data_IF_229509922695
#
_entry.id   IF_229509922695
#
_cell.length_a   1.000
_cell.length_b   1.000
_cell.length_c   1.000
_cell.angle_alpha   90.00
_cell.angle_beta   90.00
_cell.angle_gamma   90.00
#
_symmetry.space_group_name_H-M   'P 1'
#
loop_
_entity.id
_entity.type
_entity.pdbx_description
1 polymer ?
#
# COMPACT_ATOMS: atom_id res chain seq x y z
N UNK A 1 60.42 -12.85 -39.42
CA UNK A 1 59.69 -12.16 -39.80
C UNK A 1 58.14 -12.99 -39.64
N UNK A 2 57.25 -13.07 -38.68
CA UNK A 2 56.77 -12.59 -37.63
C UNK A 2 55.43 -11.82 -38.55
N UNK A 3 54.58 -12.40 -38.43
CA UNK A 3 52.80 -11.73 -37.68
C UNK A 3 52.17 -12.36 -37.00
N UNK A 4 52.23 -11.80 -35.89
CA UNK A 4 51.09 -12.52 -35.10
C UNK A 4 49.48 -12.16 -35.73
N UNK A 5 48.43 -13.11 -35.17
CA UNK A 5 47.17 -13.29 -35.45
C UNK A 5 46.64 -12.01 -34.26
N UNK A 6 46.42 -11.10 -34.53
CA UNK A 6 45.24 -9.73 -33.84
C UNK A 6 44.77 -10.82 -32.55
N UNK A 7 44.73 -10.78 -31.60
CA UNK A 7 43.90 -10.81 -30.19
C UNK A 7 43.13 -9.40 -30.07
N UNK A 8 42.11 -9.35 -30.68
CA UNK A 8 41.63 -7.97 -30.77
C UNK A 8 39.99 -7.89 -31.09
N UNK A 9 39.37 -8.64 -30.35
CA UNK A 9 37.86 -8.44 -30.30
C UNK A 9 37.42 -9.14 -29.12
N UNK A 10 37.83 -8.51 -27.62
CA UNK A 10 37.39 -9.05 -26.18
C UNK A 10 36.19 -7.54 -26.23
N UNK A 11 35.41 -8.69 -25.76
CA UNK A 11 34.32 -7.72 -24.49
C UNK A 11 33.36 -6.37 -25.03
N UNK A 12 33.02 -6.18 -26.28
CA UNK A 12 31.82 -5.30 -26.35
C UNK A 12 30.27 -5.90 -25.94
N UNK A 13 29.90 -6.09 -24.55
CA UNK A 13 28.77 -6.27 -24.11
C UNK A 13 28.26 -6.78 -23.06
N UNK A 14 29.10 -5.97 -21.80
CA UNK A 14 28.67 -6.28 -20.22
C UNK A 14 27.50 -4.83 -20.11
N UNK A 15 26.46 -5.08 -20.95
CA UNK A 15 25.22 -3.98 -20.04
C UNK A 15 25.54 -4.64 -18.73
N UNK A 16 24.77 -3.49 -17.83
CA UNK A 16 24.90 -3.49 -16.42
C UNK A 16 23.98 -4.97 -15.92
N UNK A 17 23.84 -6.06 -15.58
CA UNK A 17 23.12 -6.65 -14.89
C UNK A 17 21.65 -6.94 -14.67
N UNK A 18 20.55 -6.98 -15.22
CA UNK A 18 19.53 -6.96 -15.04
C UNK A 18 19.13 -6.49 -13.40
N UNK A 19 18.37 -5.86 -13.17
CA UNK A 19 18.35 -5.27 -11.50
C UNK A 19 16.88 -6.13 -11.29
N UNK A 20 17.37 -6.98 -10.06
CA UNK A 20 16.00 -8.17 -9.28
C UNK A 20 15.23 -7.35 -9.05
N UNK A 21 14.18 -7.95 -8.88
CA UNK A 21 12.54 -7.37 -8.60
C UNK A 21 12.69 -6.64 -7.14
N UNK A 22 13.56 -7.50 -6.17
CA UNK A 22 13.66 -6.44 -5.04
C UNK A 22 14.56 -5.54 -5.10
N UNK A 23 15.43 -5.02 -5.83
CA UNK A 23 15.86 -3.79 -5.97
C UNK A 23 14.73 -2.63 -6.73
N UNK A 24 14.13 -3.44 -7.69
CA UNK A 24 13.19 -2.36 -8.16
C UNK A 24 11.89 -2.09 -7.18
N UNK A 25 11.82 -2.74 -6.04
CA UNK A 25 10.92 -2.71 -5.04
C UNK A 25 11.33 -1.56 -3.84
N UNK A 26 12.65 -1.74 -3.74
CA UNK A 26 13.73 -0.65 -3.04
C UNK A 26 13.38 0.72 -3.56
N UNK A 27 13.53 0.69 -4.93
CA UNK A 27 13.83 1.86 -5.42
C UNK A 27 11.99 2.83 -6.22
N UNK A 28 11.36 1.71 -5.92
CA UNK A 28 9.76 2.33 -5.81
C UNK A 28 9.59 2.60 -4.67
N UNK A 29 10.26 2.22 -3.31
CA UNK A 29 9.48 2.69 -2.12
C UNK A 29 10.56 4.18 -2.07
N UNK A 30 11.73 4.24 -2.03
CA UNK A 30 12.51 5.38 -2.18
C UNK A 30 11.28 6.32 -2.76
N UNK A 31 11.06 6.69 -4.24
CA UNK A 31 10.36 7.32 -5.29
C UNK A 31 9.50 7.74 -4.09
N UNK A 32 8.35 6.88 -3.41
CA UNK A 32 6.91 7.11 -2.56
C UNK A 32 7.52 7.77 -1.77
N UNK A 33 8.34 7.63 -0.95
CA UNK A 33 8.70 8.02 0.57
C UNK A 33 8.83 10.02 -0.10
N UNK A 34 9.94 10.06 -0.98
CA UNK A 34 10.19 11.21 -0.99
C UNK A 34 9.32 12.04 -2.19
N UNK A 35 8.24 11.37 -2.32
CA UNK A 35 6.78 12.08 -3.27
C UNK A 35 5.98 12.12 -2.25
N UNK A 36 6.22 11.20 -0.97
CA UNK A 36 5.16 11.56 0.24
C UNK A 36 6.04 13.06 1.08
N UNK A 37 6.81 12.98 1.17
CA UNK A 37 7.94 14.34 1.55
C UNK A 37 7.44 15.36 1.18
N UNK A 38 7.36 15.66 -0.32
CA UNK A 38 7.19 17.06 -1.34
C UNK A 38 5.51 17.04 -0.86
N UNK A 39 4.53 16.23 -0.85
CA UNK A 39 2.72 16.23 -0.75
C UNK A 39 2.56 16.91 0.60
N UNK A 40 3.30 16.42 1.34
CA UNK A 40 3.15 16.70 3.07
C UNK A 40 3.98 18.22 3.12
N UNK A 41 4.26 18.59 2.54
CA UNK A 41 5.42 19.66 2.64
C UNK A 41 4.67 20.73 1.64
N UNK A 42 4.52 20.55 0.77
CA UNK A 42 4.26 21.75 -0.47
C UNK A 42 2.78 21.55 -1.20
N UNK A 43 2.50 20.51 -1.12
CA UNK A 43 0.90 19.90 -1.31
C UNK A 43 1.25 19.04 -3.05
N UNK A 44 0.38 18.45 -3.66
CA UNK A 44 0.25 17.75 -4.67
C UNK A 44 0.71 19.01 -5.76
N UNK A 45 -0.31 19.80 -5.93
CA UNK A 45 -0.14 21.07 -7.14
C UNK A 45 0.85 21.71 -7.09
N UNK A 46 1.63 21.55 -6.29
CA UNK A 46 3.16 22.59 -6.13
C UNK A 46 3.94 21.20 -6.50
N UNK A 47 4.04 19.85 -6.55
CA UNK A 47 4.75 19.65 -6.51
C UNK A 47 5.10 18.95 -8.21
N UNK A 48 6.23 18.95 -8.71
CA UNK A 48 6.58 18.43 -9.91
C UNK A 48 7.19 17.12 -10.09
N UNK A 49 7.58 16.24 -11.04
CA UNK A 49 7.99 14.82 -10.89
C UNK A 49 9.37 15.46 -11.22
N UNK A 50 9.85 16.57 -11.85
CA UNK A 50 11.60 16.60 -11.34
C UNK A 50 12.27 16.44 -9.97
N UNK A 51 11.20 17.77 -9.01
CA UNK A 51 11.45 17.78 -7.86
C UNK A 51 11.34 16.70 -7.22
N UNK A 52 10.63 15.39 -7.31
CA UNK A 52 10.56 14.34 -6.71
C UNK A 52 11.75 13.36 -7.14
N UNK A 53 12.23 13.61 -8.27
CA UNK A 53 13.41 12.93 -9.18
C UNK A 53 14.70 13.38 -8.74
N UNK A 54 15.03 14.56 -8.29
CA UNK A 54 15.96 15.41 -8.03
C UNK A 54 16.13 14.61 -6.47
N UNK A 55 15.27 14.84 -5.58
CA UNK A 55 15.14 14.22 -4.44
C UNK A 55 16.04 12.85 -4.14
N UNK A 56 15.87 11.85 -5.18
CA UNK A 56 16.79 10.67 -5.15
C UNK A 56 17.91 10.27 -6.43
N UNK A 57 17.96 11.90 -6.69
CA UNK A 57 19.39 11.97 -8.25
C UNK A 57 19.09 11.01 -9.15
N UNK A 58 17.90 11.10 -9.67
CA UNK A 58 17.39 10.06 -10.65
C UNK A 58 16.96 11.20 -11.89
N UNK A 59 17.36 10.77 -12.92
CA UNK A 59 16.56 11.08 -13.95
C UNK A 59 15.00 11.29 -13.97
N UNK A 60 13.86 12.15 -14.55
CA UNK A 60 12.31 12.12 -14.81
C UNK A 60 12.31 10.62 -15.93
N UNK A 61 12.89 9.99 -16.53
CA UNK A 61 12.50 9.14 -17.54
C UNK A 61 12.84 7.96 -16.31
N UNK A 62 13.91 7.96 -15.42
CA UNK A 62 14.22 6.86 -14.77
C UNK A 62 12.96 6.86 -13.95
N UNK A 63 12.33 8.31 -13.11
CA UNK A 63 11.54 7.65 -12.50
C UNK A 63 10.12 7.30 -13.04
N UNK A 64 9.42 7.38 -14.23
CA UNK A 64 8.87 7.08 -15.00
C UNK A 64 8.82 5.41 -15.05
N UNK A 65 9.66 5.09 -15.28
CA UNK A 65 9.56 3.98 -15.58
C UNK A 65 9.36 2.81 -14.57
N UNK A 66 9.30 3.18 -13.17
CA UNK A 66 8.70 3.32 -11.66
C UNK A 66 7.47 3.60 -11.50
N UNK A 67 6.63 4.82 -11.92
CA UNK A 67 5.54 5.40 -11.56
C UNK A 67 4.89 5.80 -12.61
N UNK A 68 3.37 5.47 -13.04
CA UNK A 68 3.04 5.82 -13.92
C UNK A 68 2.39 6.93 -13.88
N UNK A 69 2.45 7.72 -12.69
CA UNK A 69 2.03 9.32 -12.78
C UNK A 69 2.44 9.94 -11.40
N UNK A 70 2.53 11.47 -11.70
CA UNK A 70 3.01 12.05 -10.05
C UNK A 70 2.66 11.55 -9.00
N UNK A 71 1.33 11.50 -8.68
CA UNK A 71 0.08 10.79 -7.83
C UNK A 71 0.81 9.53 -7.63
N UNK A 72 0.73 8.56 -8.54
CA UNK A 72 1.23 7.30 -8.51
C UNK A 72 2.24 6.72 -7.44
N UNK A 73 3.27 7.92 -7.77
CA UNK A 73 4.39 7.61 -7.09
C UNK A 73 4.37 7.52 -5.39
N UNK A 74 3.19 7.31 -4.87
CA UNK A 74 2.84 7.04 -3.26
C UNK A 74 2.22 5.34 -3.32
N UNK A 75 1.75 5.18 -5.17
CA UNK A 75 1.09 3.60 -4.69
C UNK A 75 1.95 2.51 -4.14
N UNK A 76 3.29 1.98 -4.45
CA UNK A 76 4.07 1.65 -3.64
C UNK A 76 3.87 1.41 -1.84
N UNK A 77 4.17 2.59 -1.40
CA UNK A 77 3.55 2.66 0.11
C UNK A 77 2.12 1.94 0.47
N UNK A 78 1.03 2.57 -0.27
CA UNK A 78 0.24 1.93 0.08
C UNK A 78 -0.85 0.46 -0.17
N UNK A 79 0.22 -0.24 -1.46
CA UNK A 79 0.32 -1.25 -1.69
C UNK A 79 0.77 -2.17 -0.50
N UNK A 80 2.54 -1.63 -0.17
CA UNK A 80 3.13 -1.85 1.36
C UNK A 80 2.22 -2.48 2.51
N UNK A 81 1.26 -1.43 3.04
CA UNK A 81 0.36 -1.11 3.79
C UNK A 81 -0.65 -2.13 3.93
N UNK A 82 -1.60 -2.66 2.42
CA UNK A 82 -2.48 -3.77 2.68
C UNK A 82 -1.47 -5.43 2.69
N UNK A 83 -0.42 -5.33 1.48
CA UNK A 83 0.50 -6.71 1.89
C UNK A 83 0.46 -7.11 3.44
N UNK A 84 1.18 -6.40 4.42
CA UNK A 84 1.00 -5.99 5.45
C UNK A 84 0.35 -6.65 5.98
N UNK A 85 -1.12 -6.39 6.05
CA UNK A 85 -2.43 -6.65 6.65
C UNK A 85 -2.38 -8.10 6.11
N UNK A 86 -2.72 -8.25 4.77
CA UNK A 86 -2.67 -9.53 4.53
C UNK A 86 -1.75 -10.35 4.92
N UNK A 87 -0.56 -10.17 4.72
CA UNK A 87 0.48 -11.44 5.48
C UNK A 87 -0.43 -11.72 6.31
N UNK A 88 -0.57 -10.90 7.59
CA UNK A 88 -0.92 -10.82 9.32
C UNK A 88 -1.93 -11.88 9.58
N UNK A 89 -3.04 -11.90 8.27
CA UNK A 89 -3.73 -12.92 8.08
C UNK A 89 -4.07 -14.13 7.65
N UNK A 90 -2.94 -14.12 6.71
CA UNK A 90 -2.16 -15.55 6.42
C UNK A 90 -1.60 -16.39 7.77
N UNK A 91 -0.83 -15.92 8.59
CA UNK A 91 -0.10 -15.76 9.81
C UNK A 91 -0.70 -16.57 11.02
N UNK A 92 -2.23 -15.84 10.89
CA UNK A 92 -3.27 -16.23 12.12
C UNK A 92 -3.10 -17.54 11.94
N UNK A 93 -4.01 -18.29 12.99
CA UNK A 93 -4.40 -19.42 13.00
C UNK A 93 -5.77 -20.01 12.63
N UNK A 94 -5.89 -20.94 11.77
CA UNK A 94 -7.16 -21.12 10.95
C UNK A 94 -8.04 -21.53 11.69
N UNK A 95 -7.88 -22.73 12.66
CA UNK A 95 -8.88 -23.15 13.47
C UNK A 95 -10.03 -21.61 14.39
N UNK A 96 -9.31 -20.62 14.38
CA UNK A 96 -10.33 -19.20 15.02
C UNK A 96 -10.77 -18.45 13.73
N UNK A 97 -12.10 -18.01 14.41
CA UNK A 97 -12.26 -17.75 13.51
C UNK A 97 -11.46 -16.44 13.05
N UNK A 98 -11.57 -15.57 11.57
CA UNK A 98 -11.15 -14.27 11.36
C UNK A 98 -11.74 -13.32 12.33
N UNK A 99 -12.98 -13.29 12.32
CA UNK A 99 -13.22 -12.07 13.10
C UNK A 99 -12.57 -11.80 14.78
N UNK A 100 -13.11 -13.30 15.23
CA UNK A 100 -12.65 -13.08 16.53
C UNK A 100 -10.92 -12.68 16.85
N UNK A 101 -9.98 -12.71 15.54
CA UNK A 101 -8.87 -12.77 15.53
C UNK A 101 -8.51 -11.08 15.25
N UNK A 102 -9.56 -10.38 14.57
CA UNK A 102 -9.11 -9.02 14.42
C UNK A 102 -10.34 -8.49 15.39
N UNK A 103 -10.83 -9.04 16.59
CA UNK A 103 -11.58 -8.02 17.52
C UNK A 103 -10.28 -7.94 18.48
N UNK A 104 -9.57 -9.07 18.47
CA UNK A 104 -9.18 -8.87 19.88
C UNK A 104 -7.35 -8.95 19.63
N UNK A 105 -7.11 -8.64 18.29
CA UNK A 105 -5.67 -8.10 18.28
C UNK A 105 -5.33 -6.78 18.10
N UNK A 106 -4.31 -6.06 18.67
CA UNK A 106 -4.06 -4.84 18.64
C UNK A 106 -2.93 -4.03 17.83
N UNK A 107 -2.47 -5.88 17.29
CA UNK A 107 -1.07 -6.05 16.38
C UNK A 107 -1.17 -5.29 14.77
N UNK A 108 -2.57 -5.13 14.61
CA UNK A 108 -2.94 -4.38 13.30
C UNK A 108 -3.05 -3.54 13.37
N UNK A 109 -3.16 -2.42 14.24
CA UNK A 109 -3.26 -1.23 14.81
C UNK A 109 -1.35 -0.77 14.88
N UNK A 110 -0.45 -1.37 15.71
CA UNK A 110 0.89 -0.87 15.38
C UNK A 110 1.72 -1.59 14.37
N UNK A 111 0.83 -2.19 13.20
CA UNK A 111 1.76 -2.71 12.26
C UNK A 111 1.31 -1.80 11.00
N UNK A 112 0.39 -0.61 11.03
CA UNK A 112 0.34 0.68 10.47
C UNK A 112 1.33 1.50 10.56
N UNK A 113 2.11 1.74 9.15
CA UNK A 113 3.54 2.69 9.23
C UNK A 113 3.02 4.08 9.33
N UNK A 114 3.67 4.59 10.17
CA UNK A 114 2.89 6.73 9.73
C UNK A 114 3.21 7.10 8.30
N UNK A 115 3.69 6.64 7.43
CA UNK A 115 3.99 7.04 6.64
C UNK A 115 2.33 6.86 5.64
N UNK A 116 1.68 5.80 6.15
CA UNK A 116 0.65 5.32 5.79
C UNK A 116 -0.25 6.27 5.86
N UNK A 117 -0.25 6.60 7.39
CA UNK A 117 -1.41 7.46 8.01
C UNK A 117 -1.34 8.72 7.44
N UNK A 118 0.02 9.94 7.60
CA UNK A 118 0.61 10.82 6.55
C UNK A 118 -0.25 10.93 5.15
N UNK A 119 -0.19 9.43 4.15
CA UNK A 119 -0.63 9.35 2.80
C UNK A 119 -2.29 9.80 3.26
N UNK A 120 -3.09 8.94 4.04
CA UNK A 120 -4.53 8.77 4.52
C UNK A 120 -5.05 10.13 5.01
N UNK A 121 -4.18 10.78 5.55
CA UNK A 121 -4.68 12.11 6.00
C UNK A 121 -4.80 13.20 4.69
N UNK A 122 -3.46 13.18 3.54
CA UNK A 122 -3.67 13.75 2.31
C UNK A 122 -4.68 13.27 1.77
N UNK A 123 -5.41 11.82 1.35
CA UNK A 123 -6.37 11.78 1.18
C UNK A 123 -7.84 12.78 1.07
N UNK A 124 -8.19 13.48 2.25
CA UNK A 124 -9.35 14.63 2.75
C UNK A 124 -9.31 15.96 2.35
N UNK A 125 -7.39 16.51 1.88
CA UNK A 125 -7.20 17.62 0.77
C UNK A 125 -7.15 17.72 -0.80
N UNK A 126 -6.46 16.35 -0.68
CA UNK A 126 -5.91 15.78 -2.21
C UNK A 126 -6.47 14.99 -2.78
N UNK A 127 -7.45 15.97 -3.80
CA UNK A 127 -8.42 14.46 -4.51
C UNK A 127 -7.58 13.38 -5.43
N UNK A 128 -6.69 13.96 -5.75
CA UNK A 128 -5.62 12.72 -6.97
C UNK A 128 -4.78 11.94 -6.03
N UNK A 129 -4.51 11.87 -4.83
CA UNK A 129 -4.58 10.83 -3.91
C UNK A 129 -5.29 10.09 -3.30
N UNK A 130 -6.63 10.37 -3.08
CA UNK A 130 -7.70 9.72 -2.62
C UNK A 130 -8.40 8.86 -4.04
N UNK A 131 -7.87 9.20 -5.33
CA UNK A 131 -7.98 8.78 -6.16
C UNK A 131 -7.02 7.36 -6.14
N UNK A 132 -6.03 7.56 -5.81
CA UNK A 132 -4.95 6.42 -5.52
C UNK A 132 -5.21 5.51 -4.53
N UNK A 133 -5.31 6.27 -3.88
CA UNK A 133 -6.13 5.44 -2.46
C UNK A 133 -7.45 4.18 -2.32
N UNK A 134 -8.31 4.99 -3.00
CA UNK A 134 -9.32 4.03 -3.56
C UNK A 134 -8.95 2.81 -4.40
N UNK A 135 -8.21 3.59 -5.75
CA UNK A 135 -7.98 2.18 -6.49
C UNK A 135 -6.85 1.34 -5.99
N UNK A 136 -5.99 1.32 -4.90
CA UNK A 136 -5.33 0.03 -4.35
C UNK A 136 -6.09 -0.49 -3.48
N UNK A 137 -7.67 0.19 -2.66
CA UNK A 137 -7.95 -0.75 -2.12
C UNK A 137 -9.37 -1.58 -3.40
N UNK A 138 -9.35 -1.42 -4.42
CA UNK A 138 -10.08 -1.68 -5.37
C UNK A 138 -9.41 -3.33 -5.45
N UNK A 139 -8.12 -3.12 -6.23
CA UNK A 139 -6.81 -3.57 -6.62
C UNK A 139 -6.97 -4.80 -5.48
N UNK A 140 -6.30 -4.49 -4.57
CA UNK A 140 -6.48 -5.61 -3.19
C UNK A 140 -7.30 -6.67 -2.88
N UNK A 141 -8.84 -6.30 -3.52
CA UNK A 141 -10.01 -7.00 -2.89
C UNK A 141 -9.65 -8.60 -3.52
N UNK A 142 -9.05 -8.70 -4.61
CA UNK A 142 -8.55 -9.91 -5.20
C UNK A 142 -7.69 -11.01 -3.14
N UNK A 143 -6.49 -10.40 -2.94
CA UNK A 143 -6.02 -10.65 -2.15
C UNK A 143 -6.96 -10.58 -0.76
N UNK A 144 -7.51 -9.95 -0.23
CA UNK A 144 -8.57 -10.91 0.79
C UNK A 144 -9.35 -11.53 -0.11
N UNK A 145 -10.12 -11.94 -1.26
CA UNK A 145 -10.62 -13.09 -0.90
C UNK A 145 -10.29 -14.10 -1.09
N UNK A 146 -8.92 -14.10 -1.34
CA UNK A 146 -7.69 -15.51 -1.29
C UNK A 146 -7.51 -15.53 -0.19
N UNK A 147 -7.37 -14.77 1.26
CA UNK A 147 -7.65 -15.15 2.63
C UNK A 147 -8.98 -16.05 2.50
N UNK A 148 -10.11 -15.02 2.45
CA UNK A 148 -11.44 -15.55 3.04
C UNK A 148 -11.83 -17.20 2.15
N UNK A 149 -11.54 -17.46 0.95
CA UNK A 149 -11.25 -18.20 0.49
C UNK A 149 -10.48 -19.26 0.89
N UNK A 150 -9.25 -19.22 1.74
CA UNK A 150 -8.60 -20.25 2.42
C UNK A 150 -9.08 -20.57 4.00
N UNK A 151 -10.19 -19.96 4.04
CA UNK A 151 -10.97 -19.53 5.82
C UNK A 151 -12.09 -20.45 5.46
N UNK A 152 -12.84 -20.62 4.23
CA UNK A 152 -13.90 -20.91 4.20
C UNK A 152 -14.34 -21.95 3.28
N UNK A 153 -13.09 -22.24 2.48
CA UNK A 153 -13.27 -23.04 1.36
C UNK A 153 -13.74 -23.05 -0.05
N UNK A 154 -14.32 -22.05 0.33
CA UNK A 154 -15.53 -21.45 -0.75
C UNK A 154 -14.32 -20.74 -1.87
N UNK A 155 -15.03 -20.76 -3.63
CA UNK A 155 -14.16 -20.50 -4.23
C UNK A 155 -14.15 -18.83 -3.98
N UNK A 156 -12.64 -18.41 -4.48
CA UNK A 156 -12.31 -16.87 -4.31
C UNK A 156 -13.53 -16.19 -5.30
N UNK A 157 -13.47 -16.52 -6.33
CA UNK A 157 -14.09 -15.88 -6.94
C UNK A 157 -16.10 -15.80 -6.85
N UNK A 158 -16.52 -16.74 -5.72
CA UNK A 158 -17.52 -16.79 -5.33
C UNK A 158 -18.45 -15.46 -4.69
N UNK A 159 -19.40 -15.00 -4.89
CA UNK A 159 -20.25 -14.06 -4.81
C UNK A 159 -20.11 -13.10 -3.47
N UNK A 160 -20.28 -14.78 -2.64
CA UNK A 160 -20.17 -14.86 -0.89
C UNK A 160 -18.32 -14.56 -0.65
N UNK A 161 -17.80 -15.01 -1.17
CA UNK A 161 -16.22 -14.82 -0.99
C UNK A 161 -15.56 -13.28 -1.24
N UNK A 162 -16.15 -12.96 -2.29
CA UNK A 162 -15.95 -11.77 -2.85
C UNK A 162 -16.91 -10.32 -1.98
N UNK A 163 -18.00 -10.50 -1.55
CA UNK A 163 -18.65 -9.64 -0.66
C UNK A 163 -17.71 -9.32 0.48
N UNK A 164 -17.55 -10.74 1.17
CA UNK A 164 -16.87 -10.63 2.45
C UNK A 164 -15.76 -10.18 2.31
N UNK A 165 -15.12 -10.50 1.53
CA UNK A 165 -13.86 -9.86 1.40
C UNK A 165 -13.63 -8.13 1.18
N UNK A 166 -14.88 -7.57 0.42
CA UNK A 166 -15.07 -6.18 -0.19
C UNK A 166 -15.46 -5.50 1.35
N UNK A 167 -16.32 -6.63 2.03
CA UNK A 167 -16.91 -5.67 3.20
C UNK A 167 -16.20 -5.44 4.50
N UNK A 168 -14.84 -6.63 4.43
CA UNK A 168 -13.58 -6.77 5.56
C UNK A 168 -12.41 -5.85 5.15
N UNK A 169 -12.61 -5.24 3.96
CA UNK A 169 -11.25 -4.40 3.33
C UNK A 169 -11.87 -3.05 3.18
N UNK A 170 -13.61 -2.76 2.83
CA UNK A 170 -14.16 -1.27 3.31
C UNK A 170 -14.23 -1.03 4.96
N UNK A 171 -14.37 -1.97 6.24
CA UNK A 171 -14.59 -1.79 7.25
C UNK A 171 -12.97 -1.07 7.68
N UNK A 172 -12.36 -1.81 7.61
CA UNK A 172 -11.12 -1.48 7.56
C UNK A 172 -10.32 -0.58 6.83
N UNK A 173 -10.38 0.12 5.94
CA UNK A 173 -10.35 1.47 5.07
C UNK A 173 -10.87 2.47 5.84
N UNK A 174 -11.97 2.38 6.14
CA UNK A 174 -12.87 3.19 6.61
C UNK A 174 -12.48 3.39 8.03
N UNK A 175 -11.89 2.67 8.92
CA UNK A 175 -11.58 2.64 10.57
C UNK A 175 -10.24 3.24 10.54
N UNK A 176 -9.20 3.30 9.85
CA UNK A 176 -7.92 3.76 8.98
C UNK A 176 -8.64 5.06 8.80
N UNK A 177 -9.07 5.45 7.85
CA UNK A 177 -9.38 6.93 7.49
C UNK A 177 -10.22 7.52 8.64
N UNK A 178 -11.01 7.10 9.11
CA UNK A 178 -11.58 8.01 10.67
C UNK A 178 -10.89 8.15 11.60
N UNK A 179 -9.76 6.90 12.25
CA UNK A 179 -8.65 7.36 13.26
C UNK A 179 -7.64 8.02 12.46
N UNK A 180 -7.04 8.66 11.20
CA UNK A 180 -6.15 9.32 10.82
C UNK A 180 -6.65 10.65 10.45
N UNK A 181 -8.39 10.69 10.37
CA UNK A 181 -8.71 12.20 10.62
C UNK A 181 -9.34 12.84 12.18
N UNK A 182 -9.25 11.85 12.66
CA UNK A 182 -9.88 12.00 13.96
C UNK A 182 -8.66 12.87 15.09
N UNK A 183 -7.48 12.49 14.70
CA UNK A 183 -6.15 12.90 15.23
C UNK A 183 -5.60 14.20 14.84
N UNK A 184 -5.97 14.10 13.32
CA UNK A 184 -5.68 15.64 13.12
C UNK A 184 -6.39 16.90 13.45
N UNK A 185 -7.35 16.52 13.56
CA UNK A 185 -8.40 17.74 13.89
C UNK A 185 -8.47 18.30 15.98
N UNK A 186 -7.58 17.22 16.47
CA UNK A 186 -6.76 17.53 17.71
C UNK A 186 -8.20 17.60 18.72
N UNK A 187 -8.50 16.39 18.29
CA UNK A 187 -9.93 15.72 19.29
C UNK A 187 -8.78 15.37 20.72
N UNK A 188 -9.19 15.13 21.93
CA UNK A 188 -8.76 15.38 23.56
C UNK A 188 -8.44 13.72 23.53
N UNK A 189 -9.26 13.05 23.26
CA UNK A 189 -9.06 11.67 23.47
C UNK A 189 -9.93 11.03 21.53
N UNK A 190 -9.02 10.75 20.80
CA UNK A 190 -9.49 10.32 19.56
C UNK A 190 -10.18 8.95 19.03
N UNK A 191 -10.07 8.09 20.16
CA UNK A 191 -10.22 6.84 20.55
C UNK A 191 -8.64 6.22 19.82
N UNK A 192 -8.62 4.22 19.76
CA UNK A 192 -7.16 3.82 19.16
C UNK A 192 -7.88 3.62 17.82
N UNK A 193 -6.87 3.23 17.17
CA UNK A 193 -7.33 2.75 16.23
C UNK A 193 -7.99 1.37 16.09
N UNK A 194 -7.40 0.56 17.85
CA UNK A 194 -8.40 -0.74 17.23
C UNK A 194 -9.64 -0.05 17.78
N UNK A 195 -9.56 0.70 18.56
CA UNK A 195 -11.57 1.03 18.36
C UNK A 195 -11.74 1.27 17.13
N UNK A 196 -11.44 1.77 16.80
CA UNK A 196 -12.08 2.47 15.37
C UNK A 196 -12.29 1.13 14.45
N UNK A 197 -11.53 0.37 14.36
CA UNK A 197 -11.25 -1.05 13.46
C UNK A 197 -12.08 -1.69 14.20
N UNK A 198 -12.67 -2.08 15.30
CA UNK A 198 -13.91 -2.89 16.74
C UNK A 198 -15.22 -2.34 16.17
N UNK A 199 -15.04 -1.00 16.05
CA UNK A 199 -16.43 -0.48 15.92
C UNK A 199 -16.72 -0.63 14.41
N UNK A 200 -15.92 -0.70 13.31
CA UNK A 200 -15.99 -0.71 11.71
C UNK A 200 -16.59 -2.01 11.70
N UNK A 201 -15.99 -3.34 12.06
CA UNK A 201 -15.95 -4.53 11.77
C UNK A 201 -17.39 -5.04 12.76
N UNK A 202 -17.67 -4.68 13.77
CA UNK A 202 -18.50 -5.02 14.28
C UNK A 202 -20.16 -4.64 13.47
N UNK A 203 -19.72 -2.83 12.83
CA UNK A 203 -21.11 -2.75 12.43
C UNK A 203 -21.17 -3.07 10.55
N UNK A 204 -19.85 -3.81 9.94
CA UNK A 204 -20.33 -4.53 8.87
C UNK A 204 -20.96 -5.72 9.07
N UNK A 205 -20.46 -6.33 10.16
CA UNK A 205 -21.11 -7.85 10.77
C UNK A 205 -23.02 -7.63 10.97
N UNK A 206 -23.31 -6.73 11.94
CA UNK A 206 -24.48 -6.30 11.79
C UNK A 206 -25.04 -5.45 10.38
N UNK A 207 -24.32 -5.28 9.93
CA UNK A 207 -24.74 -5.04 8.46
C UNK A 207 -26.53 -4.05 8.47
N UNK A 208 -27.25 -4.75 7.61
CA UNK A 208 -28.56 -4.04 7.26
C UNK A 208 -29.57 -4.14 8.13
N UNK A 209 -29.27 -5.23 8.83
CA UNK A 209 -30.42 -6.33 10.23
C UNK A 209 -31.08 -5.28 10.87
N UNK A 210 -30.50 -3.89 11.28
CA UNK A 210 -31.68 -2.97 11.88
C UNK A 210 -32.93 -3.17 11.89
#
# INVERSE_FOLDING_TARGET
>A
MTAEPDEAQADRGRGRPPMTERRKEIIRLQIATVALDLFKSQGVAATSVEQIADGLGISTRTLWRYSPSKEGCVLPLLQHGIAVVVQKFHEWPRDMPLLEQLLHEEDLAEATPESTLDLVRLTRTEPAIRSVWLQSHLDSESAFAGVIAERTGLPPDALETKVQAGMLNVALRIALEHYAWTIDQGVEEPGSMTDATQTALRTAIKGLAM
#
